data_IF_676668900008
#
_entry.id   IF_676668900008
#
_cell.length_a   1.000
_cell.length_b   1.000
_cell.length_c   1.000
_cell.angle_alpha   90.00
_cell.angle_beta   90.00
_cell.angle_gamma   90.00
#
_symmetry.space_group_name_H-M   'P 1'
#
loop_
_entity.id
_entity.type
_entity.pdbx_description
1 polymer ?
#
# COMPACT_ATOMS: atom_id res chain seq x y z
N UNK A 1 -68.09 -8.97 20.73
CA UNK A 1 -68.14 -7.60 20.18
C UNK A 1 -67.89 -6.20 21.09
N UNK A 2 -66.59 -5.67 21.17
CA UNK A 2 -66.44 -4.09 21.72
C UNK A 2 -67.49 -3.38 21.89
N UNK A 3 -67.42 -2.72 23.00
CA UNK A 3 -66.56 -2.26 24.08
C UNK A 3 -65.88 -0.73 23.26
N UNK A 4 -66.44 0.17 23.89
CA UNK A 4 -66.29 1.07 25.34
C UNK A 4 -65.11 2.11 25.25
N UNK A 5 -65.59 3.20 25.06
CA UNK A 5 -64.91 4.81 25.01
C UNK A 5 -65.31 5.20 26.39
N UNK A 6 -64.64 5.91 26.88
CA UNK A 6 -65.23 6.57 28.26
C UNK A 6 -63.81 7.60 28.03
N UNK A 7 -64.01 8.99 27.90
CA UNK A 7 -62.64 9.52 29.07
C UNK A 7 -62.90 10.14 29.78
N UNK A 8 -62.16 10.70 30.83
CA UNK A 8 -62.25 12.11 31.99
C UNK A 8 -61.07 13.11 31.27
N UNK A 9 -61.20 14.05 31.46
CA UNK A 9 -60.78 15.42 32.41
C UNK A 9 -59.58 15.71 32.82
N UNK A 10 -59.26 16.55 32.14
CA UNK A 10 -58.06 17.82 32.63
C UNK A 10 -58.16 18.23 34.35
N UNK A 11 -57.04 17.68 34.41
CA UNK A 11 -55.94 18.87 35.78
C UNK A 11 -54.93 19.26 35.65
N UNK A 12 -55.16 20.49 35.99
CA UNK A 12 -53.78 21.86 35.73
C UNK A 12 -53.44 20.88 37.26
N UNK A 13 -51.93 20.71 37.43
CA UNK A 13 -51.16 21.03 38.05
C UNK A 13 -49.70 21.30 38.00
N UNK A 14 -49.04 22.44 39.16
CA UNK A 14 -48.51 23.37 39.34
C UNK A 14 -47.55 23.34 39.61
N UNK A 15 -46.05 24.00 38.66
CA UNK A 15 -45.06 24.32 38.66
C UNK A 15 -44.32 24.70 39.85
N UNK A 16 -43.53 23.47 40.18
CA UNK A 16 -42.35 23.58 41.53
C UNK A 16 -40.66 23.63 40.36
N UNK A 17 -40.32 24.61 40.61
CA UNK A 17 -39.15 24.46 39.89
C UNK A 17 -37.55 23.67 40.71
N UNK A 18 -36.98 23.06 40.71
CA UNK A 18 -35.91 22.17 40.99
C UNK A 18 -34.35 22.79 40.30
N UNK A 19 -33.39 23.34 40.58
CA UNK A 19 -32.52 23.61 39.76
C UNK A 19 -31.66 22.40 39.64
N UNK A 20 -31.42 21.93 38.52
CA UNK A 20 -30.97 20.50 38.51
C UNK A 20 -29.22 21.28 38.08
N UNK A 21 -28.35 20.74 38.75
CA UNK A 21 -27.19 21.32 38.53
C UNK A 21 -26.52 20.36 37.55
N UNK A 22 -26.46 20.67 35.79
CA UNK A 22 -25.86 19.98 34.77
C UNK A 22 -24.75 20.19 35.09
N UNK A 23 -24.06 19.40 35.86
CA UNK A 23 -22.26 18.83 35.20
C UNK A 23 -22.11 18.28 33.94
N UNK A 24 -22.07 19.05 33.08
CA UNK A 24 -21.91 18.49 31.48
C UNK A 24 -20.46 18.55 31.63
N UNK A 25 -19.87 16.81 31.93
CA UNK A 25 -18.64 16.31 31.34
C UNK A 25 -18.56 16.12 30.26
N UNK A 26 -18.08 17.14 29.39
CA UNK A 26 -17.86 16.49 27.90
C UNK A 26 -16.46 15.79 27.60
N UNK A 27 -17.06 14.64 27.78
CA UNK A 27 -15.68 13.75 27.55
C UNK A 27 -15.72 13.24 26.24
N UNK A 28 -14.36 14.54 25.93
CA UNK A 28 -13.53 13.99 24.31
C UNK A 28 -12.82 12.67 24.52
N UNK A 29 -13.54 12.12 24.15
CA UNK A 29 -12.77 11.17 23.55
C UNK A 29 -13.10 10.80 22.35
N UNK A 30 -12.23 11.52 21.30
CA UNK A 30 -11.73 11.12 19.62
C UNK A 30 -11.15 9.90 20.30
N UNK A 31 -11.61 8.35 20.04
CA UNK A 31 -10.50 7.74 19.91
C UNK A 31 -11.29 7.70 18.22
N UNK A 32 -10.35 7.80 17.19
CA UNK A 32 -10.25 7.04 15.97
C UNK A 32 -10.65 5.84 15.62
N UNK A 33 -11.40 5.06 15.38
CA UNK A 33 -11.76 3.68 15.10
C UNK A 33 -13.29 3.83 14.77
N UNK A 34 -13.80 3.29 13.93
CA UNK A 34 -15.22 3.16 12.79
C UNK A 34 -15.14 4.72 11.73
N UNK A 35 -14.69 4.13 11.14
CA UNK A 35 -15.43 5.43 9.58
C UNK A 35 -14.77 4.59 8.29
N UNK A 36 -15.85 3.95 7.52
CA UNK A 36 -15.95 3.29 6.21
C UNK A 36 -15.44 4.76 4.85
N UNK A 37 -14.59 5.69 5.93
CA UNK A 37 -14.51 7.00 4.98
C UNK A 37 -12.36 6.91 5.24
N UNK A 38 -11.95 6.59 3.97
CA UNK A 38 -10.65 6.81 3.29
C UNK A 38 -10.20 7.94 4.20
N UNK A 39 -8.63 7.95 5.43
CA UNK A 39 -8.14 9.29 5.94
C UNK A 39 -8.39 9.86 4.96
N UNK A 40 -8.76 11.28 5.74
CA UNK A 40 -8.42 12.34 4.60
C UNK A 40 -7.15 12.87 4.54
N UNK A 41 -6.94 13.87 3.74
CA UNK A 41 -5.48 14.30 3.72
C UNK A 41 -5.03 15.07 4.40
N UNK A 42 -5.44 15.45 5.77
CA UNK A 42 -5.56 16.06 6.96
C UNK A 42 -5.16 15.13 8.15
N UNK A 43 -5.25 13.75 7.79
CA UNK A 43 -4.90 12.84 9.11
C UNK A 43 -3.85 12.04 8.59
N UNK A 44 -3.12 12.41 6.88
CA UNK A 44 -2.10 11.64 6.28
C UNK A 44 -0.77 12.60 6.52
N UNK A 45 -1.51 13.52 7.03
CA UNK A 45 0.39 14.58 7.17
C UNK A 45 0.03 15.90 6.83
N UNK A 46 1.24 17.15 6.90
CA UNK A 46 0.99 18.10 6.47
C UNK A 46 1.53 18.41 4.70
N UNK A 47 2.60 17.11 4.26
CA UNK A 47 3.08 16.66 2.98
C UNK A 47 1.51 16.17 2.22
N UNK A 48 0.99 15.46 2.28
CA UNK A 48 -0.43 14.98 1.84
C UNK A 48 -1.03 15.56 1.24
N UNK A 49 -1.24 16.89 1.55
CA UNK A 49 -2.32 18.48 1.21
C UNK A 49 -1.64 18.71 0.04
N UNK A 50 -0.44 18.35 -0.13
CA UNK A 50 0.34 19.23 -1.36
C UNK A 50 -0.03 18.11 -2.60
N UNK A 51 0.24 16.79 -2.02
CA UNK A 51 0.63 15.56 -3.43
C UNK A 51 -0.89 15.45 -3.42
N UNK A 52 -1.98 15.59 -2.33
CA UNK A 52 -3.53 15.30 -2.75
C UNK A 52 -3.45 16.17 -3.83
N UNK A 53 -3.57 17.10 -3.44
CA UNK A 53 -3.77 18.44 -4.55
C UNK A 53 -3.55 18.26 -5.96
N UNK A 54 -2.40 17.37 -6.39
CA UNK A 54 -1.73 17.10 -7.87
C UNK A 54 -2.58 15.85 -8.54
N UNK A 55 -3.26 14.92 -7.55
CA UNK A 55 -4.34 14.08 -7.92
C UNK A 55 -5.83 14.58 -8.19
N UNK A 56 -6.66 14.00 -9.55
CA UNK A 56 -8.03 14.27 -9.29
C UNK A 56 -8.79 12.55 -9.15
N UNK A 57 -8.92 12.85 -8.19
CA UNK A 57 -10.41 12.30 -7.47
C UNK A 57 -11.31 11.54 -8.42
N UNK A 58 -11.78 12.49 -9.58
CA UNK A 58 -12.47 12.30 -10.68
C UNK A 58 -11.69 11.96 -11.62
N UNK A 59 -10.65 11.74 -11.78
CA UNK A 59 -10.00 11.36 -13.29
C UNK A 59 -9.85 9.33 -12.52
N UNK A 60 -9.95 9.03 -11.54
CA UNK A 60 -9.63 7.23 -10.85
C UNK A 60 -10.84 6.52 -10.36
N UNK A 61 -11.82 6.45 -11.63
CA UNK A 61 -12.42 5.53 -11.65
C UNK A 61 -12.47 4.15 -12.06
N UNK A 62 -13.36 3.30 -11.52
CA UNK A 62 -13.14 1.69 -12.11
C UNK A 62 -13.22 2.17 -13.48
N UNK A 63 -14.28 2.45 -13.61
CA UNK A 63 -14.30 2.46 -14.97
C UNK A 63 -13.56 3.74 -16.17
N UNK A 64 -12.76 4.74 -15.69
CA UNK A 64 -11.90 5.08 -16.21
C UNK A 64 -10.62 4.44 -16.91
N UNK A 65 -10.21 3.41 -15.33
CA UNK A 65 -9.41 2.87 -14.85
C UNK A 65 -9.38 0.97 -16.17
N UNK A 66 -10.59 0.71 -16.61
CA UNK A 66 -10.38 -0.50 -17.25
C UNK A 66 -10.89 -0.01 -19.02
N UNK A 67 -11.27 1.60 -18.76
CA UNK A 67 -10.90 1.99 -19.97
C UNK A 67 -9.49 2.36 -20.71
N UNK A 68 -9.02 2.44 -19.72
CA UNK A 68 -7.07 2.42 -19.88
C UNK A 68 -6.43 1.24 -20.44
N UNK A 69 -6.56 0.76 -19.35
CA UNK A 69 -5.92 -0.93 -19.81
C UNK A 69 -6.59 -1.21 -20.44
N UNK A 70 -8.07 -1.28 -21.44
CA UNK A 70 -8.23 -2.18 -22.42
C UNK A 70 -7.39 -1.14 -23.60
N UNK A 71 -7.41 0.54 -23.38
CA UNK A 71 -6.68 1.11 -24.84
C UNK A 71 -5.29 0.91 -24.70
N UNK A 72 -4.94 0.48 -23.33
CA UNK A 72 -3.11 -0.10 -23.49
C UNK A 72 -2.66 -1.63 -24.16
N UNK A 73 -3.83 -2.15 -24.24
CA UNK A 73 -3.59 -3.52 -24.45
C UNK A 73 -4.08 -4.00 -26.01
N UNK A 74 -4.76 -3.00 -26.01
CA UNK A 74 -4.90 -2.56 -27.66
C UNK A 74 -3.80 -1.81 -28.53
N UNK A 75 -2.69 -0.84 -27.86
CA UNK A 75 -2.00 -0.71 -28.50
C UNK A 75 -1.08 -1.47 -28.23
N UNK A 76 -0.55 -2.46 -26.87
CA UNK A 76 0.31 -3.66 -27.25
C UNK A 76 -0.27 -4.95 -28.33
N UNK A 77 -1.52 -4.66 -28.33
CA UNK A 77 -1.76 -5.94 -30.02
C UNK A 77 -1.45 -5.57 -31.09
N UNK A 78 -1.57 -4.27 -30.91
CA UNK A 78 -1.27 -3.39 -32.69
C UNK A 78 -0.05 -3.74 -32.39
N UNK A 79 1.31 -3.35 -31.61
CA UNK A 79 2.76 -3.60 -31.60
C UNK A 79 3.33 -4.85 -32.02
N UNK A 80 2.58 -5.75 -31.26
CA UNK A 80 3.41 -7.17 -31.25
C UNK A 80 2.88 -7.84 -32.27
N UNK A 81 1.32 -7.61 -33.15
CA UNK A 81 1.59 -7.58 -34.55
C UNK A 81 2.27 -7.18 -35.53
N UNK A 82 2.40 -5.93 -35.54
CA UNK A 82 3.52 -5.46 -36.45
C UNK A 82 5.13 -6.18 -36.23
N UNK A 83 5.24 -6.50 -34.78
CA UNK A 83 6.93 -7.03 -34.51
C UNK A 83 6.44 -8.84 -34.99
N UNK A 84 5.50 -8.77 -35.92
CA UNK A 84 5.16 -10.19 -35.98
C UNK A 84 4.67 -11.52 -34.93
N UNK A 85 4.10 -11.16 -33.98
CA UNK A 85 3.85 -11.72 -33.16
C UNK A 85 2.58 -12.31 -32.94
N UNK A 86 1.60 -13.09 -32.35
CA UNK A 86 0.18 -12.90 -32.17
C UNK A 86 0.38 -12.31 -30.54
N UNK A 87 -0.94 -11.88 -30.29
CA UNK A 87 -0.57 -11.25 -29.24
C UNK A 87 -2.70 -10.85 -28.99
N UNK A 88 -3.09 -11.30 -28.01
CA UNK A 88 -4.39 -11.00 -27.23
C UNK A 88 -4.61 -10.13 -26.15
N UNK A 89 -4.99 -9.55 -26.35
CA UNK A 89 -5.28 -8.31 -25.41
C UNK A 89 -5.71 -8.96 -24.28
N UNK A 90 -4.74 -8.60 -22.65
CA UNK A 90 -5.02 -9.27 -21.30
C UNK A 90 -5.48 -8.31 -20.35
N UNK A 91 -7.02 -8.32 -20.64
CA UNK A 91 -7.59 -7.11 -20.04
C UNK A 91 -8.28 -8.13 -18.31
N UNK A 92 -7.45 -8.78 -18.38
CA UNK A 92 -7.81 -9.48 -16.66
C UNK A 92 -6.79 -9.11 -16.14
N UNK A 93 -5.49 -8.52 -16.36
CA UNK A 93 -4.11 -8.32 -15.53
C UNK A 93 -4.75 -7.10 -14.81
N UNK A 94 -5.39 -6.59 -15.35
CA UNK A 94 -5.84 -5.15 -15.26
C UNK A 94 -7.44 -4.74 -13.96
N UNK A 95 -7.34 -5.77 -13.41
CA UNK A 95 -8.37 -5.97 -12.28
C UNK A 95 -7.61 -5.63 -11.09
N UNK A 96 -7.23 -4.30 -10.63
CA UNK A 96 -7.33 -3.90 -9.71
C UNK A 96 -8.59 -4.23 -8.33
N UNK A 97 -8.87 -5.11 -8.42
CA UNK A 97 -10.00 -5.51 -7.01
C UNK A 97 -9.33 -5.04 -6.33
N UNK A 98 -9.76 -3.44 -5.82
CA UNK A 98 -9.41 -3.21 -4.25
C UNK A 98 -10.57 -4.09 -3.32
N UNK A 99 -10.15 -4.60 -2.31
CA UNK A 99 -10.87 -5.91 -1.12
C UNK A 99 -12.18 -4.49 -1.19
N UNK A 100 -12.98 -5.81 -1.83
CA UNK A 100 -14.81 -5.01 -2.11
C UNK A 100 -15.32 -4.14 -1.41
N UNK A 101 -15.79 -2.82 -1.44
CA UNK A 101 -17.19 -1.92 -1.39
C UNK A 101 -17.57 -2.68 -0.86
N UNK A 102 -18.44 -4.18 -1.19
CA UNK A 102 -19.15 -4.95 -1.26
C UNK A 102 -18.85 -6.36 -0.13
N UNK A 103 -17.85 -6.46 0.00
CA UNK A 103 -17.18 -7.32 1.40
C UNK A 103 -17.46 -7.14 2.28
N UNK A 104 -17.82 -7.73 3.25
CA UNK A 104 -17.80 -8.10 4.55
C UNK A 104 -16.46 -8.20 5.19
N UNK A 105 -15.96 -7.47 5.88
CA UNK A 105 -14.55 -7.77 6.17
C UNK A 105 -14.44 -9.01 7.17
N UNK A 106 -14.40 -9.76 6.53
CA UNK A 106 -14.39 -11.40 7.43
C UNK A 106 -13.24 -11.85 8.36
N UNK A 107 -12.74 -10.88 8.57
CA UNK A 107 -11.62 -10.84 9.69
C UNK A 107 -10.60 -9.87 10.41
N UNK A 108 -10.32 -10.01 11.32
CA UNK A 108 -9.73 -8.54 12.41
C UNK A 108 -9.51 -7.89 11.86
N UNK A 109 -9.48 -6.56 12.22
CA UNK A 109 -8.58 -5.66 10.90
C UNK A 109 -7.11 -5.64 11.46
N UNK A 110 -6.70 -5.23 10.15
CA UNK A 110 -4.67 -5.09 10.19
C UNK A 110 -4.45 -4.59 11.09
N UNK A 111 -3.50 -4.95 12.08
CA UNK A 111 -2.50 -4.72 13.17
C UNK A 111 -3.13 -4.69 14.17
N UNK A 112 -4.51 -4.91 14.49
CA UNK A 112 -4.63 -5.17 15.88
C UNK A 112 -4.23 -6.11 16.50
N UNK A 113 -5.12 -6.42 17.94
CA UNK A 113 -4.34 -7.21 18.51
C UNK A 113 -5.00 -8.79 18.01
N UNK A 114 -6.11 -8.65 17.82
CA UNK A 114 -6.89 -9.94 17.65
C UNK A 114 -6.13 -10.22 16.23
N UNK A 115 -5.67 -9.95 15.04
CA UNK A 115 -4.95 -9.97 14.11
C UNK A 115 -3.72 -10.64 14.84
N UNK A 116 -2.63 -9.71 15.19
CA UNK A 116 -1.37 -10.28 15.79
C UNK A 116 -1.95 -11.86 16.81
N UNK A 117 -2.72 -12.02 17.05
CA UNK A 117 -2.77 -13.16 18.25
C UNK A 117 -3.63 -14.44 17.09
N UNK A 118 -3.91 -14.36 16.25
CA UNK A 118 -4.59 -15.30 15.08
C UNK A 118 -3.90 -15.56 13.68
N UNK A 119 -2.76 -14.49 13.10
CA UNK A 119 -2.60 -14.37 11.61
C UNK A 119 -1.22 -13.70 11.72
N UNK A 120 -0.64 -13.03 13.04
CA UNK A 120 0.87 -12.67 13.22
C UNK A 120 0.99 -11.57 12.41
N UNK A 121 2.25 -11.53 11.15
CA UNK A 121 2.56 -10.42 10.39
C UNK A 121 1.44 -10.43 8.79
N UNK A 122 0.47 -11.89 9.04
CA UNK A 122 0.30 -12.34 7.65
C UNK A 122 1.11 -12.55 6.67
N UNK A 123 2.59 -13.11 7.40
CA UNK A 123 3.50 -13.48 5.90
C UNK A 123 2.98 -14.53 5.27
N UNK A 124 2.48 -15.49 6.38
CA UNK A 124 1.92 -16.68 5.99
C UNK A 124 1.02 -17.55 5.99
N UNK A 125 -0.12 -16.55 6.82
CA UNK A 125 -1.43 -16.72 6.82
C UNK A 125 -2.51 -15.49 6.79
N UNK A 126 -3.35 -15.16 6.21
CA UNK A 126 -4.26 -13.65 6.90
C UNK A 126 -5.89 -13.91 5.83
N UNK A 127 -6.74 -13.60 6.43
CA UNK A 127 -7.46 -13.49 6.32
C UNK A 127 -7.84 -12.59 4.80
N UNK A 128 -8.60 -13.73 3.68
CA UNK A 128 -8.65 -13.21 2.58
C UNK A 128 -7.61 -13.68 1.30
N UNK A 129 -6.25 -14.79 1.87
CA UNK A 129 -5.04 -15.86 1.26
C UNK A 129 -5.91 -16.49 0.28
N UNK A 130 -6.76 -17.41 1.20
CA UNK A 130 -7.51 -18.59 0.09
C UNK A 130 -8.08 -18.24 -0.88
N UNK A 131 -9.21 -17.07 -1.55
CA UNK A 131 -9.31 -16.33 -2.07
C UNK A 131 -8.53 -15.67 -3.09
N UNK A 132 -7.39 -15.26 -2.33
CA UNK A 132 -6.20 -14.36 -3.32
C UNK A 132 -5.58 -15.43 -4.43
N UNK A 133 -5.21 -16.72 -3.66
CA UNK A 133 -5.11 -17.92 -4.42
C UNK A 133 -6.01 -17.96 -5.35
N UNK A 134 -7.66 -18.45 -4.76
CA UNK A 134 -8.60 -19.34 -5.96
C UNK A 134 -8.11 -18.00 -7.24
N UNK A 135 -8.50 -17.01 -6.76
CA UNK A 135 -7.85 -15.65 -8.19
C UNK A 135 -7.16 -15.95 -8.68
N UNK A 136 -6.03 -16.31 -7.94
CA UNK A 136 -4.65 -16.38 -8.65
C UNK A 136 -4.45 -18.10 -9.71
N UNK A 137 -5.32 -18.82 -9.39
CA UNK A 137 -5.57 -20.27 -9.84
C UNK A 137 -6.62 -20.10 -11.22
N UNK A 138 -7.85 -18.94 -11.33
CA UNK A 138 -8.49 -18.69 -11.77
C UNK A 138 -8.24 -17.68 -13.01
N UNK A 139 -7.13 -17.36 -12.60
CA UNK A 139 -6.84 -16.11 -13.63
C UNK A 139 -6.18 -16.89 -15.34
N UNK A 140 -6.66 -16.44 -16.07
CA UNK A 140 -6.15 -17.39 -17.79
C UNK A 140 -5.45 -16.25 -18.38
N UNK A 141 -4.09 -16.56 -18.78
CA UNK A 141 -3.51 -15.58 -19.85
C UNK A 141 -4.03 -16.01 -21.03
N UNK A 142 -4.79 -14.93 -21.68
CA UNK A 142 -4.94 -15.26 -23.21
C UNK A 142 -3.84 -15.37 -24.14
N UNK A 143 -2.92 -15.83 -23.71
CA UNK A 143 -1.79 -15.29 -24.77
C UNK A 143 -0.50 -17.04 -23.85
N UNK A 144 -0.86 -17.80 -23.39
CA UNK A 144 -0.52 -19.00 -22.97
C UNK A 144 -0.03 -20.10 -24.03
N UNK A 145 -1.08 -20.59 -25.05
CA UNK A 145 -1.03 -21.30 -25.70
C UNK A 145 -0.30 -20.84 -27.20
N UNK A 146 -0.50 -19.77 -27.33
CA UNK A 146 0.76 -19.06 -28.15
C UNK A 146 2.21 -19.41 -27.62
N UNK A 147 2.65 -18.80 -26.70
CA UNK A 147 3.74 -18.62 -26.38
C UNK A 147 4.59 -20.08 -25.96
N UNK A 148 3.53 -20.96 -25.16
CA UNK A 148 3.97 -22.04 -25.32
C UNK A 148 4.15 -22.74 -26.26
N UNK A 149 3.57 -22.85 -27.67
CA UNK A 149 3.80 -23.28 -28.96
C UNK A 149 5.59 -22.55 -29.41
N UNK A 150 5.74 -21.60 -28.95
CA UNK A 150 7.45 -21.06 -29.29
C UNK A 150 8.55 -21.71 -29.31
N UNK A 151 9.86 -21.43 -29.75
CA UNK A 151 11.22 -22.11 -28.91
C UNK A 151 11.51 -21.54 -28.40
N UNK A 152 12.21 -21.26 -27.55
CA UNK A 152 13.04 -20.86 -26.34
C UNK A 152 13.72 -19.31 -27.52
N UNK A 153 14.06 -19.42 -28.33
CA UNK A 153 14.43 -18.12 -29.05
C UNK A 153 13.57 -17.51 -29.35
N UNK A 154 12.42 -18.36 -30.03
CA UNK A 154 11.42 -17.49 -30.51
C UNK A 154 10.43 -16.27 -28.85
N UNK A 155 10.54 -17.33 -28.29
CA UNK A 155 9.72 -16.72 -26.69
C UNK A 155 10.51 -15.34 -26.17
N UNK A 156 11.66 -15.74 -26.21
CA UNK A 156 12.56 -14.18 -25.82
C UNK A 156 12.68 -13.39 -26.86
N UNK A 157 12.67 -13.59 -27.90
CA UNK A 157 12.37 -12.16 -28.95
C UNK A 157 11.12 -12.08 -28.78
N UNK A 158 9.86 -12.71 -28.40
CA UNK A 158 8.58 -12.30 -27.91
C UNK A 158 8.48 -11.67 -26.93
N UNK A 159 8.90 -12.12 -25.47
CA UNK A 159 9.29 -11.47 -23.99
C UNK A 159 9.91 -9.72 -24.63
N UNK A 160 10.93 -9.86 -25.61
CA UNK A 160 11.81 -8.60 -25.88
C UNK A 160 11.31 -7.87 -26.95
N UNK A 161 10.39 -8.09 -27.69
CA UNK A 161 8.69 -7.05 -28.18
C UNK A 161 8.45 -6.74 -27.48
N UNK A 162 7.56 -7.60 -26.21
CA UNK A 162 6.51 -7.48 -25.35
C UNK A 162 7.23 -6.24 -24.70
N UNK A 163 8.23 -6.88 -23.63
CA UNK A 163 8.44 -6.06 -22.65
C UNK A 163 9.91 -4.80 -22.45
N UNK A 164 10.83 -5.15 -23.86
CA UNK A 164 12.06 -4.79 -24.23
C UNK A 164 12.86 -5.65 -23.92
N UNK A 165 14.58 -5.67 -23.46
CA UNK A 165 15.55 -6.20 -23.31
C UNK A 165 15.50 -5.83 -21.56
N UNK A 166 15.48 -7.11 -21.02
CA UNK A 166 15.45 -6.97 -19.57
C UNK A 166 16.74 -6.39 -18.97
N UNK A 167 16.88 -5.83 -17.55
CA UNK A 167 17.62 -4.89 -17.33
C UNK A 167 19.05 -5.76 -17.68
N UNK A 168 20.00 -5.17 -17.90
CA UNK A 168 21.49 -5.44 -17.72
C UNK A 168 22.21 -5.84 -16.09
N UNK A 169 23.38 -6.33 -16.13
CA UNK A 169 24.11 -6.59 -14.81
C UNK A 169 24.44 -5.07 -14.19
N UNK A 170 25.19 -4.13 -14.65
CA UNK A 170 25.05 -2.97 -14.36
C UNK A 170 24.04 -2.25 -13.86
N UNK A 171 22.46 -2.26 -14.62
CA UNK A 171 21.05 -1.91 -14.32
C UNK A 171 20.60 -2.99 -12.89
N UNK A 172 20.58 -4.02 -13.28
CA UNK A 172 20.28 -4.54 -11.87
C UNK A 172 20.83 -4.52 -10.78
N UNK A 173 22.07 -3.93 -10.78
CA UNK A 173 22.93 -3.48 -9.66
C UNK A 173 22.65 -2.16 -9.34
N UNK A 174 22.24 -1.38 -9.80
CA UNK A 174 21.79 -0.07 -9.47
C UNK A 174 20.74 -0.28 -9.23
N UNK A 175 19.48 -0.66 -9.16
CA UNK A 175 18.11 -1.09 -8.98
C UNK A 175 18.30 -1.77 -7.73
N UNK A 176 19.08 -2.82 -7.16
CA UNK A 176 19.64 -3.52 -6.11
C UNK A 176 20.20 -2.59 -4.98
N UNK A 177 21.38 -1.70 -5.41
CA UNK A 177 21.37 -0.62 -4.61
C UNK A 177 20.90 0.73 -3.96
N UNK A 178 19.80 0.46 -4.99
CA UNK A 178 18.85 1.77 -4.65
C UNK A 178 19.34 3.36 -5.04
N UNK A 179 20.26 3.39 -5.63
CA UNK A 179 21.14 4.53 -5.81
C UNK A 179 20.69 5.63 -6.83
N UNK A 180 19.42 5.30 -7.22
CA UNK A 180 18.93 6.31 -8.43
C UNK A 180 19.84 6.20 -9.83
N UNK A 181 20.38 5.77 -10.17
CA UNK A 181 21.58 5.18 -11.36
C UNK A 181 20.46 4.97 -12.27
N UNK A 182 19.34 3.93 -11.95
CA UNK A 182 18.66 3.26 -12.78
C UNK A 182 17.21 4.11 -13.35
N UNK A 183 17.47 4.82 -14.39
CA UNK A 183 16.19 5.49 -15.04
C UNK A 183 15.15 4.60 -16.60
N UNK A 184 13.91 4.76 -16.03
CA UNK A 184 13.25 3.63 -16.82
C UNK A 184 13.07 4.44 -18.06
N UNK A 185 13.21 3.94 -19.61
CA UNK A 185 12.83 4.29 -20.56
C UNK A 185 11.95 3.83 -21.65
N UNK A 186 11.02 4.83 -21.73
CA UNK A 186 9.31 3.98 -22.62
C UNK A 186 9.93 3.17 -23.79
N UNK A 187 10.91 4.07 -24.36
CA UNK A 187 11.33 4.09 -25.65
C UNK A 187 11.76 2.42 -25.84
N UNK A 188 12.76 2.22 -24.87
CA UNK A 188 13.51 0.73 -24.92
C UNK A 188 12.52 -0.19 -24.11
N UNK A 189 11.20 -0.14 -22.89
CA UNK A 189 10.71 -1.12 -22.60
C UNK A 189 9.47 -1.97 -23.25
N UNK A 190 9.75 -1.73 -24.83
CA UNK A 190 8.94 -3.01 -25.50
C UNK A 190 8.10 -2.39 -25.89
N UNK A 191 6.93 -2.96 -26.57
CA UNK A 191 5.41 -2.68 -26.76
C UNK A 191 4.49 -1.98 -25.65
N UNK A 192 4.87 -2.54 -24.84
CA UNK A 192 4.20 -2.09 -23.44
C UNK A 192 4.28 -0.64 -22.53
N UNK A 193 6.04 -0.57 -23.16
CA UNK A 193 6.32 0.73 -22.71
C UNK A 193 5.93 1.93 -23.61
N UNK A 194 5.65 1.56 -24.66
CA UNK A 194 5.51 2.22 -25.85
C UNK A 194 3.99 2.70 -25.87
N UNK A 195 3.19 1.67 -25.27
CA UNK A 195 1.46 1.78 -25.50
C UNK A 195 1.24 2.27 -24.12
N UNK A 196 1.81 2.37 -22.86
CA UNK A 196 1.54 3.12 -21.80
C UNK A 196 1.72 4.42 -22.21
N UNK A 197 3.42 4.86 -23.00
CA UNK A 197 3.48 6.36 -23.18
C UNK A 197 2.21 6.82 -24.32
N UNK A 198 1.81 6.02 -25.16
CA UNK A 198 0.39 6.47 -25.61
C UNK A 198 -0.41 6.58 -25.20
N UNK A 199 -1.48 6.06 -24.18
CA UNK A 199 -2.13 5.84 -24.11
C UNK A 199 -2.21 6.88 -22.64
N UNK A 200 -0.76 7.29 -22.39
CA UNK A 200 -0.68 8.38 -21.16
C UNK A 200 -1.14 9.90 -21.74
N UNK A 201 -0.47 10.37 -23.27
CA UNK A 201 -0.99 11.38 -23.91
C UNK A 201 0.08 12.32 -23.19
N UNK A 202 -0.13 13.85 -24.12
CA UNK A 202 0.10 15.25 -23.36
C UNK A 202 -0.49 15.77 -22.26
N UNK A 203 -0.98 14.42 -21.44
CA UNK A 203 -2.14 15.05 -20.08
C UNK A 203 -0.68 15.29 -19.19
N UNK A 204 -0.52 16.24 -18.54
CA UNK A 204 0.19 16.94 -17.48
C UNK A 204 -0.16 15.75 -16.27
N UNK A 205 0.21 14.63 -16.35
CA UNK A 205 0.11 13.76 -15.00
C UNK A 205 1.00 13.73 -13.81
N UNK A 206 0.26 13.15 -12.59
CA UNK A 206 0.87 13.03 -11.27
C UNK A 206 2.34 12.58 -11.69
N UNK A 207 3.04 11.49 -12.44
CA UNK A 207 3.75 10.97 -13.15
C UNK A 207 4.58 12.24 -14.22
N UNK A 208 4.05 13.04 -14.73
CA UNK A 208 5.20 13.82 -15.07
C UNK A 208 5.54 14.99 -14.37
N UNK A 209 4.93 14.84 -13.53
CA UNK A 209 5.62 16.35 -12.16
C UNK A 209 6.84 15.52 -11.78
N UNK A 210 6.78 14.31 -11.21
CA UNK A 210 7.75 13.33 -10.68
C UNK A 210 9.29 13.59 -11.55
N UNK A 211 8.78 13.21 -13.09
CA UNK A 211 9.62 13.21 -14.23
C UNK A 211 10.52 14.67 -14.64
N UNK A 212 9.64 16.00 -13.92
CA UNK A 212 9.89 16.91 -14.34
C UNK A 212 11.61 17.08 -13.54
N UNK A 213 12.80 17.51 -14.07
CA UNK A 213 13.72 18.09 -14.50
C UNK A 213 13.58 19.50 -13.35
N UNK A 214 12.65 20.40 -13.37
CA UNK A 214 12.45 21.43 -11.82
C UNK A 214 12.32 21.15 -11.31
N UNK A 215 11.62 19.73 -10.22
CA UNK A 215 11.15 19.10 -9.71
C UNK A 215 12.21 18.53 -8.87
N UNK A 216 12.43 17.69 -9.53
CA UNK A 216 14.01 16.18 -8.60
C UNK A 216 14.37 16.34 -8.05
N UNK A 217 15.33 17.96 -7.40
CA UNK A 217 15.57 17.96 -6.21
C UNK A 217 14.57 18.17 -5.15
N UNK A 218 13.39 18.56 -5.34
CA UNK A 218 11.85 18.35 -4.33
C UNK A 218 12.06 16.94 -3.96
N UNK A 219 11.60 16.31 -5.09
CA UNK A 219 11.39 14.91 -4.89
C UNK A 219 12.57 14.42 -3.79
N UNK A 220 13.65 14.47 -4.52
CA UNK A 220 14.80 13.91 -3.77
C UNK A 220 14.84 14.02 -1.91
N UNK A 221 14.68 15.29 -2.34
CA UNK A 221 14.74 15.74 -0.61
C UNK A 221 13.41 15.07 -0.01
N UNK A 222 12.41 15.28 -0.92
CA UNK A 222 11.28 14.78 -0.19
C UNK A 222 10.94 13.10 0.23
N UNK A 223 12.10 12.28 -0.24
CA UNK A 223 12.08 11.27 0.25
C UNK A 223 12.84 10.67 1.31
N UNK A 224 13.89 11.87 1.24
CA UNK A 224 14.90 11.67 2.54
C UNK A 224 13.71 11.87 4.11
N UNK A 225 12.44 12.58 3.74
CA UNK A 225 11.85 13.11 5.11
C UNK A 225 11.15 11.47 5.71
N UNK A 226 11.04 10.77 4.41
CA UNK A 226 10.55 9.11 5.32
C UNK A 226 11.61 8.29 5.62
N UNK A 227 12.70 8.30 4.80
CA UNK A 227 13.90 7.30 5.24
C UNK A 227 14.27 7.47 6.51
N UNK A 228 14.34 8.68 7.12
CA UNK A 228 14.51 9.14 8.42
C UNK A 228 13.70 8.30 9.64
N UNK A 229 12.89 7.70 9.32
CA UNK A 229 11.99 7.51 10.13
C UNK A 229 12.20 5.73 10.02
N UNK A 230 12.11 5.31 8.89
CA UNK A 230 12.45 3.58 8.29
C UNK A 230 13.94 3.02 8.33
N UNK A 231 14.88 3.58 8.02
CA UNK A 231 16.18 3.44 7.95
C UNK A 231 16.87 2.74 9.01
N UNK A 232 17.30 1.90 9.44
CA UNK A 232 17.79 1.56 10.66
C UNK A 232 19.10 1.59 10.81
N UNK A 233 19.78 2.78 9.76
CA UNK A 233 20.73 3.56 10.03
C UNK A 233 20.36 5.01 10.07
N UNK A 234 19.45 5.51 10.30
CA UNK A 234 18.96 6.85 10.61
C UNK A 234 19.65 6.98 11.70
N UNK A 235 19.68 8.23 11.81
CA UNK A 235 20.58 9.32 13.36
C UNK A 235 18.95 10.07 13.83
N UNK A 236 17.96 9.44 13.74
CA UNK A 236 16.94 10.50 14.54
C UNK A 236 16.90 9.79 15.72
N UNK A 237 16.87 11.14 16.12
CA UNK A 237 17.33 10.90 17.79
C UNK A 237 15.83 9.76 18.91
N UNK A 238 14.46 10.55 18.12
CA UNK A 238 13.18 10.20 18.39
C UNK A 238 13.45 8.39 18.11
N UNK A 239 13.46 8.31 16.94
CA UNK A 239 13.46 7.14 16.29
C UNK A 239 14.20 5.94 16.69
N UNK A 240 15.35 6.57 17.19
CA UNK A 240 16.89 5.33 17.92
C UNK A 240 16.46 5.16 19.23
N UNK A 241 15.64 5.83 20.13
CA UNK A 241 14.97 6.27 21.52
C UNK A 241 13.75 5.24 21.31
N UNK A 242 12.75 5.25 20.75
CA UNK A 242 12.04 4.62 20.56
C UNK A 242 12.37 3.02 20.42
N UNK A 243 12.74 2.55 19.44
CA UNK A 243 13.48 1.55 19.14
C UNK A 243 14.12 0.45 20.52
N UNK A 244 14.64 1.07 21.10
CA UNK A 244 15.56 0.98 21.93
C UNK A 244 14.67 0.66 23.20
N UNK A 245 13.69 1.13 23.40
CA UNK A 245 12.76 1.05 24.61
C UNK A 245 11.88 -0.04 24.03
N UNK A 246 11.37 -0.31 22.88
CA UNK A 246 10.78 -1.60 22.38
C UNK A 246 11.57 -2.89 22.37
N UNK A 247 12.77 -2.92 21.89
CA UNK A 247 13.89 -3.89 22.08
C UNK A 247 13.59 -4.35 23.77
N UNK A 248 14.07 -3.47 24.86
CA UNK A 248 13.55 -3.46 25.93
C UNK A 248 12.67 -4.40 26.33
N UNK A 249 11.56 -4.31 25.89
CA UNK A 249 10.27 -4.43 25.73
C UNK A 249 10.16 -5.94 25.28
N UNK A 250 10.58 -6.28 23.74
CA UNK A 250 10.47 -7.52 23.55
C UNK A 250 11.64 -8.28 24.01
N UNK A 251 12.69 -8.09 24.92
CA UNK A 251 13.79 -8.73 25.69
C UNK A 251 12.50 -9.15 26.47
N UNK A 252 12.11 -8.70 27.19
CA UNK A 252 11.05 -8.60 28.53
C UNK A 252 10.50 -10.16 28.06
N UNK A 253 9.51 -10.13 26.97
CA UNK A 253 8.80 -11.57 26.42
C UNK A 253 9.77 -12.25 25.61
N UNK A 254 10.98 -12.36 25.46
CA UNK A 254 11.87 -13.24 25.18
C UNK A 254 12.70 -13.13 23.55
N UNK A 255 12.61 -11.76 23.19
CA UNK A 255 13.08 -11.85 21.62
C UNK A 255 14.34 -10.86 21.77
N UNK A 256 15.58 -10.97 21.89
CA UNK A 256 16.59 -10.81 21.76
C UNK A 256 17.37 -9.88 20.53
N UNK A 257 17.05 -10.47 19.39
CA UNK A 257 17.89 -10.59 18.13
C UNK A 257 17.32 -9.23 17.49
N UNK A 258 16.16 -8.87 17.46
CA UNK A 258 15.31 -7.76 16.62
C UNK A 258 16.12 -5.93 17.25
N UNK A 259 16.45 -5.22 16.46
CA UNK A 259 17.06 -3.77 17.29
C UNK A 259 15.32 -3.02 16.85
N UNK A 260 14.92 -3.22 15.90
CA UNK A 260 13.76 -1.88 15.64
C UNK A 260 12.46 -3.09 15.20
N UNK A 261 11.15 -2.77 15.41
CA UNK A 261 10.06 -3.61 14.45
C UNK A 261 10.16 -3.78 13.45
N UNK A 262 10.74 -3.13 12.36
CA UNK A 262 11.05 -3.29 10.76
C UNK A 262 12.37 -4.44 10.82
N UNK A 263 13.06 -4.41 11.50
CA UNK A 263 14.28 -5.89 11.58
C UNK A 263 13.40 -6.99 12.08
N UNK A 264 12.12 -6.74 12.68
CA UNK A 264 11.17 -8.17 13.03
C UNK A 264 10.89 -8.73 11.44
N UNK A 265 10.17 -8.00 11.11
CA UNK A 265 9.37 -8.19 9.47
C UNK A 265 10.50 -8.10 8.85
N UNK A 266 11.83 -8.23 8.36
CA UNK A 266 12.71 -8.11 7.46
C UNK A 266 13.62 -9.54 7.79
N UNK A 267 13.88 -9.87 9.17
CA UNK A 267 14.49 -11.17 9.46
C UNK A 267 12.94 -12.33 9.53
N UNK A 268 11.75 -12.14 9.56
CA UNK A 268 10.75 -12.96 8.87
C UNK A 268 10.62 -13.24 7.76
N UNK A 269 10.42 -12.17 6.45
CA UNK A 269 10.66 -12.49 5.49
C UNK A 269 11.55 -13.21 5.11
N UNK A 270 12.75 -13.16 5.16
CA UNK A 270 14.08 -13.74 5.22
C UNK A 270 14.04 -15.05 5.44
N UNK A 271 13.81 -15.32 6.57
CA UNK A 271 13.25 -16.84 6.68
C UNK A 271 12.14 -17.73 5.86
N UNK A 272 11.14 -16.89 5.55
CA UNK A 272 9.71 -17.14 4.82
C UNK A 272 10.58 -17.56 3.28
N UNK A 273 11.53 -16.65 3.06
CA UNK A 273 11.73 -16.90 1.54
C UNK A 273 13.22 -18.06 1.48
N UNK A 274 13.74 -18.54 2.79
CA UNK A 274 14.98 -19.67 3.09
C UNK A 274 13.95 -20.74 3.23
N UNK A 275 12.71 -20.84 3.80
CA UNK A 275 11.55 -21.62 3.36
C UNK A 275 11.22 -22.16 2.34
N UNK A 276 10.48 -20.67 1.32
CA UNK A 276 10.17 -21.24 0.07
C UNK A 276 11.18 -21.51 -0.69
N UNK A 277 12.20 -21.06 -0.70
CA UNK A 277 13.60 -21.56 -1.55
C UNK A 277 13.98 -22.67 -1.84
N UNK A 278 13.94 -23.58 -0.95
CA UNK A 278 14.57 -24.74 -0.47
C UNK A 278 14.42 -25.67 -1.79
N UNK A 279 15.71 -25.84 -2.16
CA UNK A 279 15.64 -26.77 -3.54
C UNK A 279 16.31 -28.18 -2.92
N UNK A 280 15.61 -29.52 -3.48
CA UNK A 280 16.34 -30.89 -3.52
C UNK A 280 17.79 -30.65 -3.50
N UNK A 281 18.45 -32.07 -3.42
CA UNK A 281 20.11 -32.36 -3.90
C UNK A 281 20.39 -32.59 -5.13
N UNK A 282 18.99 -32.65 -6.29
CA UNK A 282 19.32 -32.31 -7.69
C UNK A 282 18.68 -30.86 -8.03
N UNK A 283 18.42 -29.74 -7.32
CA UNK A 283 18.28 -28.22 -7.72
C UNK A 283 16.81 -27.97 -7.97
N UNK A 284 15.95 -29.32 -7.72
CA UNK A 284 14.60 -28.70 -7.41
C UNK A 284 14.25 -28.51 -6.79
N UNK A 285 12.98 -27.37 -7.23
CA UNK A 285 11.94 -26.86 -5.63
C UNK A 285 11.44 -27.57 -5.31
N UNK A 286 11.60 -27.43 -3.77
CA UNK A 286 10.79 -28.70 -2.55
C UNK A 286 9.61 -27.74 -2.02
N UNK A 287 8.39 -27.84 -2.19
CA UNK A 287 7.79 -27.13 -1.12
C UNK A 287 7.70 -27.35 0.63
N UNK A 288 7.45 -26.40 0.74
CA UNK A 288 7.59 -26.81 2.43
C UNK A 288 6.50 -27.32 3.12
N UNK A 289 6.90 -28.63 4.01
CA UNK A 289 6.41 -29.12 4.75
C UNK A 289 5.18 -28.52 5.50
N UNK A 290 3.92 -28.92 5.59
CA UNK A 290 3.14 -28.24 6.23
C UNK A 290 3.49 -27.96 7.72
N UNK A 291 4.26 -29.24 8.59
CA UNK A 291 4.45 -28.68 9.71
C UNK A 291 5.78 -27.85 9.86
N UNK A 292 6.45 -27.35 8.51
CA UNK A 292 7.12 -26.68 8.66
C UNK A 292 6.45 -24.93 8.83
N UNK A 293 5.61 -24.88 7.76
CA UNK A 293 4.62 -23.61 7.78
C UNK A 293 4.57 -23.54 9.21
N UNK A 294 3.46 -24.42 9.64
CA UNK A 294 2.66 -24.64 10.80
C UNK A 294 3.80 -23.85 12.05
N UNK A 295 4.85 -24.46 12.11
CA UNK A 295 6.48 -24.25 13.01
C UNK A 295 6.72 -22.52 12.95
N UNK A 296 6.51 -22.19 11.59
CA UNK A 296 6.78 -20.96 11.10
C UNK A 296 5.71 -20.08 11.77
N UNK A 297 4.32 -20.20 11.03
CA UNK A 297 3.31 -19.73 11.59
C UNK A 297 2.73 -19.18 13.06
N UNK A 298 3.51 -20.14 14.00
CA UNK A 298 3.56 -20.25 15.12
C UNK A 298 4.26 -19.12 15.66
N UNK A 299 5.51 -19.35 15.38
CA UNK A 299 6.66 -17.97 15.73
C UNK A 299 6.32 -16.86 15.22
N UNK A 300 5.59 -16.64 13.86
CA UNK A 300 5.30 -15.62 13.49
C UNK A 300 4.17 -14.89 14.21
N UNK A 301 3.38 -15.58 14.86
CA UNK A 301 1.89 -15.00 15.64
C UNK A 301 2.71 -14.81 17.14
N UNK A 302 3.25 -15.55 17.78
CA UNK A 302 4.23 -15.40 18.84
C UNK A 302 4.96 -14.32 18.93
N UNK A 303 6.11 -13.71 18.12
CA UNK A 303 6.66 -12.36 18.39
C UNK A 303 5.95 -11.21 17.63
N UNK A 304 4.48 -11.38 16.95
CA UNK A 304 3.95 -10.20 16.66
C UNK A 304 3.00 -10.28 17.37
N UNK A 305 2.59 -10.92 18.21
CA UNK A 305 1.45 -10.26 20.01
C UNK A 305 2.51 -9.63 20.66
N UNK A 306 4.00 -10.35 20.85
CA UNK A 306 4.51 -9.88 22.07
C UNK A 306 5.16 -7.83 21.58
N UNK A 307 5.13 -8.34 20.08
CA UNK A 307 5.54 -6.96 19.26
C UNK A 307 4.11 -5.64 19.08
N UNK A 308 2.96 -6.16 19.08
CA UNK A 308 2.02 -5.86 19.65
C UNK A 308 2.00 -5.04 20.65
N UNK A 309 1.57 -5.54 21.94
CA UNK A 309 1.81 -5.51 23.47
C UNK A 309 2.84 -4.53 23.31
N UNK A 310 4.31 -4.49 23.28
CA UNK A 310 4.94 -3.40 23.14
C UNK A 310 4.84 -2.06 22.30
N UNK A 311 4.49 -2.06 21.35
CA UNK A 311 4.12 -0.81 20.03
C UNK A 311 2.78 -0.12 21.49
N UNK A 312 1.91 -0.81 21.57
CA UNK A 312 0.85 -0.23 22.14
C UNK A 312 1.72 -0.25 23.99
N UNK A 313 2.07 -0.14 24.35
CA UNK A 313 2.46 0.14 26.02
C UNK A 313 3.02 1.23 25.94
N UNK A 314 4.19 1.53 24.43
CA UNK A 314 5.51 2.55 24.22
C UNK A 314 4.21 3.84 23.57
N UNK A 315 3.09 3.64 22.90
CA UNK A 315 2.51 4.15 21.96
C UNK A 315 3.60 4.57 20.58
N UNK A 316 3.92 3.22 20.39
CA UNK A 316 5.20 4.00 19.29
C UNK A 316 4.68 4.65 17.91
N UNK A 317 3.44 3.89 17.84
CA UNK A 317 2.93 4.13 16.48
C UNK A 317 2.60 5.88 16.48
N UNK A 318 2.02 5.66 17.56
CA UNK A 318 1.40 7.54 17.74
C UNK A 318 2.43 8.61 17.70
N UNK A 319 3.53 8.23 18.32
CA UNK A 319 4.48 8.86 18.52
C UNK A 319 5.37 8.77 17.20
N UNK A 320 5.64 7.72 16.34
CA UNK A 320 6.30 7.66 14.84
C UNK A 320 5.46 8.48 14.15
N UNK A 321 4.02 9.05 13.99
CA UNK A 321 3.69 9.62 13.33
C UNK A 321 3.28 11.07 13.50
N UNK A 322 3.60 11.19 15.02
CA UNK A 322 4.43 12.81 15.29
C UNK A 322 5.22 13.34 14.87
N UNK A 323 6.19 12.08 14.95
CA UNK A 323 7.85 12.41 14.25
C UNK A 323 7.75 13.11 12.96
N UNK A 324 6.66 12.02 11.97
CA UNK A 324 6.46 12.28 10.88
C UNK A 324 5.89 13.69 10.72
N UNK A 325 4.78 13.63 10.94
CA UNK A 325 4.33 14.95 10.89
C UNK A 325 5.32 16.16 11.31
N UNK A 326 5.92 16.12 12.19
CA UNK A 326 7.17 17.35 12.44
C UNK A 326 8.25 17.11 11.64
N UNK A 327 8.55 16.29 10.95
CA UNK A 327 9.58 16.46 9.84
C UNK A 327 9.00 16.47 8.71
N UNK A 328 7.53 16.02 7.77
CA UNK A 328 6.40 16.97 6.87
C UNK A 328 6.07 18.52 7.19
N UNK A 329 6.56 18.85 8.53
CA UNK A 329 6.08 20.46 8.49
C UNK A 329 7.53 21.28 8.44
N UNK A 330 8.38 20.57 8.58
CA UNK A 330 9.75 21.16 8.69
C UNK A 330 10.22 21.36 6.98
N UNK A 331 9.47 19.89 6.24
CA UNK A 331 10.21 19.72 4.98
C UNK A 331 9.15 21.06 4.18
N UNK A 332 8.28 21.02 4.28
CA UNK A 332 6.58 22.18 4.41
C UNK A 332 7.60 23.40 3.67
N UNK A 333 7.44 23.35 5.34
CA UNK A 333 8.21 24.82 5.57
C UNK A 333 9.46 25.04 4.76
N UNK A 334 10.39 24.33 4.48
CA UNK A 334 11.45 24.69 3.62
C UNK A 334 11.25 24.83 2.38
N UNK A 335 10.16 24.46 1.90
CA UNK A 335 10.00 23.92 0.32
C UNK A 335 8.70 24.67 -0.42
N UNK A 336 8.45 25.28 0.48
CA UNK A 336 6.72 26.07 0.23
C UNK A 336 6.84 26.44 -1.12
N UNK A 337 8.14 27.47 -1.68
CA UNK A 337 7.99 28.25 -2.99
C UNK A 337 7.85 27.03 -3.65
N UNK A 338 8.74 25.91 -3.66
CA UNK A 338 8.44 24.51 -5.08
C UNK A 338 7.72 23.94 -4.69
N UNK A 339 6.83 23.80 -3.44
CA UNK A 339 5.62 22.69 -3.61
C UNK A 339 4.82 23.61 -4.06
N UNK A 340 4.70 25.28 -3.95
CA UNK A 340 3.21 26.13 -4.28
C UNK A 340 3.96 26.07 -6.03
N UNK A 341 4.58 26.00 -6.21
CA UNK A 341 5.05 26.15 -8.07
C UNK A 341 4.66 25.00 -8.78
N UNK A 342 5.08 23.54 -7.84
CA UNK A 342 4.38 22.34 -8.17
C UNK A 342 3.32 22.16 -8.57
N UNK A 343 2.41 22.32 -7.83
CA UNK A 343 0.64 22.66 -7.57
C UNK A 343 0.03 23.39 -8.56
N UNK A 344 0.87 24.84 -8.56
CA UNK A 344 0.46 25.45 -10.22
C UNK A 344 0.70 24.67 -11.00
N UNK A 345 1.71 24.04 -11.29
CA UNK A 345 2.27 23.48 -12.52
C UNK A 345 1.03 22.61 -12.94
N UNK A 346 1.09 21.49 -12.32
CA UNK A 346 0.72 20.00 -12.05
C UNK A 346 -1.12 19.96 -11.46
N UNK A 347 -1.36 20.44 -10.70
CA UNK A 347 -3.01 20.61 -10.29
C UNK A 347 -4.23 20.57 -11.70
N UNK A 348 -4.83 19.58 -11.52
CA UNK A 348 -6.10 19.70 -12.65
C UNK A 348 -6.50 21.43 -12.83
N UNK A 349 -6.90 21.19 -13.83
CA UNK A 349 -7.06 22.61 -13.93
C UNK A 349 -8.87 22.51 -14.06
N UNK A 350 -9.31 22.64 -12.53
CA UNK A 350 -10.82 23.01 -12.17
C UNK A 350 -11.78 23.63 -13.18
N UNK A 351 -11.79 23.96 -14.31
CA UNK A 351 -12.28 24.50 -15.72
C UNK A 351 -14.18 24.50 -15.25
N UNK A 352 -14.28 24.56 -14.44
CA UNK A 352 -15.64 24.96 -13.73
C UNK A 352 -16.42 25.05 -14.86
N UNK A 353 -17.35 24.82 -15.45
CA UNK A 353 -18.12 24.62 -16.77
C UNK A 353 -19.57 24.26 -15.75
#
# INVERSE_FOLDING_TARGET
MFSLSSAPRRHRAARFGIPAVLTAAAMLLTGCSTSDAAPSPEDLGPLSKYLSAMYDEEEYTQEKFEAEQGNIEELVAECMTEEGFEYLPNVQSGNFYSPSEDGEDTGPDWGSQEFAENYGYGIIDYPGMEESNQQAEEYNDPNEEYTSSLSEKQLTAYYNALHGPGPNDEEMLAMEEGDGSYAYNWETAGCYGAAQHEAQGESGSSQDAYEDPEFAELFASMQDVWSVLYDENSDNEVVAKLNSEWQECMAEAGFTEYPSPNAVTNALYEEQNELYNSTSEDGEYQEPSKEARDEFKQREITIATADFACKKDLKYDAKIMTEQFELEQAFVDANKPALDALISKYSPKNDKK
#
